data_IF_446135327130
#
_entry.id   IF_446135327130
#
_cell.length_a   1.000
_cell.length_b   1.000
_cell.length_c   1.000
_cell.angle_alpha   90.00
_cell.angle_beta   90.00
_cell.angle_gamma   90.00
#
_symmetry.space_group_name_H-M   'P 1'
#
loop_
_entity.id
_entity.type
_entity.pdbx_description
1 polymer ?
#
# COMPACT_ATOMS: atom_id res chain seq x y z
N UNK A 1 15.07 -11.42 -3.31
CA UNK A 1 13.19 -10.39 -3.54
C UNK A 1 13.36 -9.58 -2.14
N UNK A 2 14.43 -8.34 -2.28
CA UNK A 2 14.86 -6.99 -1.17
C UNK A 2 14.81 -5.70 -1.94
N UNK A 3 14.99 -5.81 -3.14
CA UNK A 3 15.05 -3.95 -3.93
C UNK A 3 13.71 -3.54 -3.88
N UNK A 4 12.85 -4.46 -4.01
CA UNK A 4 11.60 -3.75 -4.10
C UNK A 4 10.98 -3.19 -3.25
N UNK A 5 11.49 -3.29 -1.81
CA UNK A 5 10.40 -2.69 -0.24
C UNK A 5 11.89 -1.25 -0.19
N UNK A 6 12.84 -1.26 -1.07
CA UNK A 6 13.55 0.53 -1.00
C UNK A 6 12.93 1.25 -1.77
N UNK A 7 12.34 0.47 -2.65
CA UNK A 7 11.82 1.85 -3.94
C UNK A 7 10.47 2.32 -3.82
N UNK A 8 10.05 1.70 -3.11
CA UNK A 8 8.68 2.37 -2.81
C UNK A 8 8.97 3.05 -1.73
N UNK A 9 9.81 3.06 -0.49
CA UNK A 9 10.09 3.65 0.48
C UNK A 9 10.37 4.74 0.19
N UNK A 10 11.87 4.75 -0.80
CA UNK A 10 12.01 6.30 -1.85
C UNK A 10 10.92 6.86 -2.70
N UNK A 11 10.07 6.28 -2.93
CA UNK A 11 8.87 6.58 -4.40
C UNK A 11 8.17 7.98 -3.27
N UNK A 12 7.62 7.12 -1.98
CA UNK A 12 6.71 8.11 -1.02
C UNK A 12 7.49 9.21 -0.47
N UNK A 13 8.95 9.04 -0.27
CA UNK A 13 10.02 9.83 0.03
C UNK A 13 10.28 11.29 -1.07
N UNK A 14 10.08 10.96 -1.92
CA UNK A 14 10.39 11.47 -3.37
C UNK A 14 8.70 12.35 -3.81
N UNK A 15 7.71 11.89 -3.74
CA UNK A 15 6.44 12.17 -3.49
C UNK A 15 5.71 11.47 -2.99
N UNK A 16 5.29 12.14 -1.82
CA UNK A 16 4.20 11.62 -0.78
C UNK A 16 2.62 11.89 -1.12
N UNK A 17 2.36 12.39 -2.13
CA UNK A 17 1.60 12.79 -2.63
C UNK A 17 1.21 11.66 -4.25
N UNK A 18 1.72 11.20 -4.58
CA UNK A 18 1.62 10.06 -5.78
C UNK A 18 1.17 8.82 -5.19
N UNK A 19 -0.50 8.69 -5.02
CA UNK A 19 -0.91 7.47 -5.09
C UNK A 19 -0.26 6.09 -5.61
N UNK A 20 0.14 5.62 -6.57
CA UNK A 20 0.57 4.94 -7.34
C UNK A 20 1.78 4.62 -6.11
N UNK A 21 2.52 4.97 -5.84
CA UNK A 21 3.69 5.08 -4.84
C UNK A 21 3.41 4.32 -3.26
N UNK A 22 2.04 4.52 -2.93
CA UNK A 22 1.30 4.07 -1.48
C UNK A 22 0.93 2.83 -1.75
N UNK A 23 0.20 2.32 -3.01
CA UNK A 23 -0.44 0.97 -3.46
C UNK A 23 0.62 0.47 -3.35
N UNK A 24 1.88 0.86 -4.24
CA UNK A 24 3.19 -0.39 -4.77
C UNK A 24 3.69 -0.83 -3.25
N UNK A 25 3.85 0.49 -1.85
CA UNK A 25 4.55 0.22 -1.06
C UNK A 25 3.67 -0.65 -0.16
N UNK A 26 2.06 -0.95 0.00
CA UNK A 26 1.00 -1.58 -0.08
C UNK A 26 1.51 -3.05 -0.21
N UNK A 27 1.35 -2.79 -1.35
CA UNK A 27 1.84 -4.52 -1.90
C UNK A 27 2.89 -5.22 -1.32
N UNK A 28 4.35 -4.22 -1.24
CA UNK A 28 5.53 -4.76 -0.90
C UNK A 28 5.31 -5.14 0.70
N UNK A 29 4.95 -4.53 1.22
CA UNK A 29 4.44 -4.02 2.96
C UNK A 29 4.12 -5.88 3.25
N UNK A 30 2.73 -5.84 2.29
CA UNK A 30 1.83 -6.98 2.63
C UNK A 30 2.68 -8.52 2.37
N UNK A 31 3.41 -8.27 1.29
CA UNK A 31 4.67 -9.48 0.79
C UNK A 31 5.43 -9.84 1.55
N UNK A 32 6.25 -8.88 2.27
CA UNK A 32 6.94 -8.30 3.52
C UNK A 32 6.55 -9.30 5.47
N UNK A 33 5.02 -9.42 5.17
CA UNK A 33 4.39 -9.45 6.08
C UNK A 33 4.24 -8.74 7.67
N UNK A 34 4.56 -7.76 6.65
CA UNK A 34 3.86 -6.61 7.16
C UNK A 34 2.63 -5.78 7.00
N UNK A 35 1.74 -6.49 7.53
CA UNK A 35 0.07 -6.39 7.42
C UNK A 35 -0.32 -5.06 7.88
N UNK A 36 0.50 -4.74 9.23
CA UNK A 36 0.34 -2.95 9.39
C UNK A 36 0.65 -1.79 8.81
N UNK A 37 2.13 -2.07 8.16
CA UNK A 37 2.49 -1.12 7.20
C UNK A 37 1.63 -1.40 5.94
N UNK A 38 1.29 -2.73 5.77
CA UNK A 38 0.53 -2.77 4.42
C UNK A 38 -0.65 -2.38 4.35
N UNK A 39 -1.57 -2.04 5.34
CA UNK A 39 -3.04 -1.37 5.71
C UNK A 39 -2.54 -0.12 5.82
N UNK A 40 -1.94 0.95 6.59
CA UNK A 40 -1.30 1.96 6.24
C UNK A 40 -1.36 2.60 4.98
N UNK A 41 -0.47 2.07 4.27
CA UNK A 41 -0.36 2.40 2.64
C UNK A 41 -1.25 2.16 1.61
N UNK A 42 -2.09 1.04 1.74
CA UNK A 42 -3.18 1.35 1.18
C UNK A 42 -4.73 2.10 1.55
N UNK A 43 -4.44 2.46 2.62
CA UNK A 43 -5.64 3.55 3.36
C UNK A 43 -5.02 4.80 2.74
N UNK A 44 -3.73 5.03 2.86
CA UNK A 44 -3.26 6.10 2.30
C UNK A 44 -3.67 6.68 0.41
N UNK A 45 -3.04 5.60 0.25
CA UNK A 45 -3.56 5.42 -1.13
C UNK A 45 -5.19 5.78 -2.00
N UNK A 46 -5.87 5.24 -1.09
CA UNK A 46 -7.24 5.22 -1.36
C UNK A 46 -8.11 6.57 -0.49
N UNK A 47 -7.24 6.94 0.27
CA UNK A 47 -7.46 8.93 0.55
C UNK A 47 -6.86 9.77 -0.96
N UNK A 48 -5.66 9.44 -1.26
CA UNK A 48 -5.27 10.25 -2.25
C UNK A 48 -5.65 9.66 -4.03
N UNK A 49 -6.45 8.40 -4.15
CA UNK A 49 -6.96 8.33 -5.17
C UNK A 49 -7.95 7.13 -4.83
N UNK A 50 -9.47 7.29 -4.07
CA UNK A 50 -10.39 7.37 -3.96
C UNK A 50 -11.05 6.13 -5.48
N UNK A 51 -11.04 6.74 -6.33
CA UNK A 51 -11.23 6.39 -7.69
C UNK A 51 -10.41 6.06 -8.47
N UNK A 52 -9.19 5.85 -8.09
CA UNK A 52 -8.31 5.67 -8.64
C UNK A 52 -8.12 3.82 -9.32
N UNK A 53 -7.47 3.60 -10.45
CA UNK A 53 -7.73 2.59 -11.22
C UNK A 53 -7.69 1.17 -10.56
N UNK A 54 -6.59 1.35 -9.24
CA UNK A 54 -6.51 0.11 -8.53
C UNK A 54 -7.88 0.16 -6.97
N UNK A 55 -8.18 1.17 -6.71
CA UNK A 55 -9.06 1.44 -5.71
C UNK A 55 -10.01 0.24 -5.08
N UNK A 56 -10.47 -0.34 -6.23
CA UNK A 56 -11.67 -1.64 -5.70
C UNK A 56 -10.43 -2.54 -4.94
N UNK A 57 -9.11 -3.19 -5.66
CA UNK A 57 -8.27 -4.32 -5.34
C UNK A 57 -7.78 -3.38 -4.01
N UNK A 58 -7.14 -2.72 -3.63
CA UNK A 58 -6.63 -1.70 -2.77
C UNK A 58 -7.75 -1.76 -1.62
N UNK A 59 -9.04 -1.39 -1.54
CA UNK A 59 -10.14 -2.11 -0.57
C UNK A 59 -10.58 -3.36 -0.58
N UNK A 60 -10.09 -4.29 -1.78
CA UNK A 60 -9.68 -5.28 -0.92
C UNK A 60 -8.91 -6.61 -0.47
N UNK A 61 -7.78 -5.61 -0.74
CA UNK A 61 -6.82 -6.59 0.19
C UNK A 61 -6.70 -5.68 1.36
N UNK A 62 -7.33 -4.86 1.79
CA UNK A 62 -7.12 -3.55 3.11
C UNK A 62 -7.97 -4.66 3.77
N UNK A 63 -9.20 -4.92 3.51
CA UNK A 63 -10.27 -5.79 4.11
C UNK A 63 -9.81 -7.28 4.52
N UNK A 64 -9.29 -7.75 3.55
CA UNK A 64 -8.51 -9.32 3.89
C UNK A 64 -7.49 -9.09 4.65
N UNK A 65 -6.53 -8.04 5.22
CA UNK A 65 -5.50 -7.18 6.01
C UNK A 65 -6.25 -6.98 7.57
N UNK A 66 -7.21 -6.16 7.31
CA UNK A 66 -8.05 -5.92 8.56
C UNK A 66 -8.73 -7.36 9.17
N UNK A 67 -9.10 -8.27 8.36
CA UNK A 67 -9.98 -9.73 8.72
C UNK A 67 -8.61 -10.46 9.83
N UNK A 68 -7.37 -10.40 8.96
CA UNK A 68 -6.77 -11.07 9.09
C UNK A 68 -5.72 -11.08 10.71
N UNK A 69 -6.04 -9.67 10.93
CA UNK A 69 -4.98 -9.14 12.16
C UNK A 69 -5.73 -9.58 13.41
N UNK A 70 -6.75 -10.65 13.50
CA UNK A 70 -7.42 -10.74 14.40
C UNK A 70 -7.28 -12.06 15.28
#
# INVERSE_FOLDING_TARGET
MSESRTTADKCVAVDPNLADCWLTLGVLRQAGKDDAGAVVAYETYLKLAPTGRYARDANSQLARLRRGAG
#
